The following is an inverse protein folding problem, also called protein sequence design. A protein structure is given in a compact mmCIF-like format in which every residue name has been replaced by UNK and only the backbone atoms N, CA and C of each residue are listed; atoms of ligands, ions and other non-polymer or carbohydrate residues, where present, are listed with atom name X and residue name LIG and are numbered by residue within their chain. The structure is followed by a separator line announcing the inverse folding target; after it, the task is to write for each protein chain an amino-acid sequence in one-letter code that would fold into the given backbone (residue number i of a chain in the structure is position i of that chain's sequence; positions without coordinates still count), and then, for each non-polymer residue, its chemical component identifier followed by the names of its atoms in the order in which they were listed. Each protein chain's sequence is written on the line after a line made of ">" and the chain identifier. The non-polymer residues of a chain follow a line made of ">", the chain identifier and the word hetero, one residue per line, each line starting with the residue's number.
data_IF_356565821071
#
_entry.id   IF_356565821071
#
_cell.length_a   1.000
_cell.length_b   1.000
_cell.length_c   1.000
_cell.angle_alpha   90.00
_cell.angle_beta   90.00
_cell.angle_gamma   90.00
#
_symmetry.space_group_name_H-M   'P 1'
#
loop_
_entity.id
_entity.type
_entity.pdbx_description
1 polymer ?
#
# COMPACT_ATOMS: atom_id res chain seq x y z
N UNK A 1 45.81 -40.42 1.23
CA UNK A 1 46.35 -39.50 1.35
C UNK A 1 46.47 -39.21 -0.42
N UNK A 2 46.22 -38.22 -0.91
CA UNK A 2 46.36 -36.56 -0.90
C UNK A 2 45.24 -36.23 -1.26
N UNK A 3 44.72 -35.18 -1.01
CA UNK A 3 43.20 -34.39 -0.85
C UNK A 3 44.45 -33.19 -1.52
N UNK A 4 44.17 -32.48 -2.60
CA UNK A 4 44.70 -31.72 -3.53
C UNK A 4 43.51 -30.63 -4.12
N UNK A 5 42.71 -29.93 -3.21
CA UNK A 5 41.80 -28.82 -3.67
C UNK A 5 42.59 -27.59 -4.03
N UNK A 6 42.37 -27.42 -5.20
CA UNK A 6 42.23 -25.97 -6.31
C UNK A 6 41.41 -24.95 -5.94
N UNK A 7 41.85 -24.35 -5.01
CA UNK A 7 41.04 -23.27 -4.18
C UNK A 7 41.14 -21.98 -5.45
N UNK A 8 39.59 -22.07 -6.37
CA UNK A 8 40.07 -21.01 -7.37
C UNK A 8 39.74 -19.87 -6.94
N UNK A 9 40.39 -19.20 -6.59
CA UNK A 9 39.61 -17.79 -5.51
C UNK A 9 39.67 -16.70 -7.01
N UNK A 10 38.47 -16.50 -6.99
CA UNK A 10 37.60 -15.49 -8.38
C UNK A 10 37.93 -13.89 -7.59
N UNK A 11 38.56 -13.33 -7.65
CA UNK A 11 39.27 -11.91 -7.33
C UNK A 11 37.96 -11.53 -8.11
N UNK A 12 36.84 -11.18 -7.52
CA UNK A 12 35.99 -9.80 -8.39
C UNK A 12 36.71 -8.74 -8.10
N UNK A 13 37.22 -8.11 -8.94
CA UNK A 13 37.63 -6.51 -9.03
C UNK A 13 36.09 -6.04 -9.31
N UNK A 14 35.62 -5.75 -8.16
CA UNK A 14 35.05 -4.70 -8.67
C UNK A 14 35.24 -3.29 -9.07
N UNK A 15 35.70 -2.60 -9.91
CA UNK A 15 36.12 -1.38 -10.62
C UNK A 15 34.76 -0.53 -9.89
N UNK A 16 34.86 -0.05 -9.08
CA UNK A 16 33.31 1.24 -8.51
C UNK A 16 34.01 1.69 -9.61
N UNK A 17 33.44 1.97 -10.89
CA UNK A 17 33.15 3.24 -11.48
C UNK A 17 32.34 4.06 -10.81
N UNK A 18 33.33 5.48 -9.92
CA UNK A 18 32.77 6.54 -9.69
C UNK A 18 31.74 7.16 -11.09
N UNK A 19 30.99 6.41 -11.72
CA UNK A 19 30.25 7.06 -12.80
C UNK A 19 29.69 8.62 -12.95
N UNK A 20 30.66 9.47 -13.12
CA UNK A 20 30.66 10.89 -12.92
C UNK A 20 29.38 10.77 -13.70
N UNK A 21 28.03 11.56 -13.55
CA UNK A 21 26.88 11.44 -13.90
C UNK A 21 27.05 12.26 -15.28
N UNK A 22 26.61 11.64 -16.20
CA UNK A 22 26.44 12.33 -17.64
C UNK A 22 24.87 13.04 -18.15
N UNK A 23 25.13 13.95 -18.96
CA UNK A 23 23.78 14.81 -19.10
C UNK A 23 22.94 14.54 -20.38
N UNK A 24 21.64 13.91 -20.04
CA UNK A 24 20.66 13.19 -20.74
C UNK A 24 19.83 14.24 -21.16
N UNK A 25 19.25 15.32 -20.21
CA UNK A 25 18.30 16.03 -20.71
C UNK A 25 18.62 16.91 -21.22
N UNK A 26 17.71 17.02 -22.54
CA UNK A 26 18.05 18.18 -23.58
C UNK A 26 18.15 19.33 -23.19
N UNK A 27 17.33 19.84 -22.29
CA UNK A 27 17.06 21.68 -21.76
C UNK A 27 17.93 21.31 -20.61
N UNK A 28 18.82 22.95 -20.68
CA UNK A 28 19.67 22.58 -19.53
C UNK A 28 19.97 24.21 -19.02
N UNK A 29 19.77 24.61 -17.98
CA UNK A 29 19.56 26.03 -17.44
C UNK A 29 20.91 25.83 -16.43
N UNK A 30 22.07 27.13 -16.53
CA UNK A 30 23.11 27.06 -15.52
C UNK A 30 22.91 29.09 -15.48
N UNK A 31 23.68 28.62 -14.46
CA UNK A 31 23.98 30.11 -13.87
C UNK A 31 25.23 30.91 -14.32
N UNK A 32 24.98 32.34 -14.88
CA UNK A 32 25.65 33.26 -14.99
C UNK A 32 27.40 33.41 -13.97
N UNK A 33 28.90 33.56 -15.21
CA UNK A 33 29.45 33.31 -13.77
C UNK A 33 29.82 31.97 -12.69
N UNK A 34 29.11 31.16 -13.11
CA UNK A 34 29.54 29.80 -12.34
C UNK A 34 30.50 28.87 -13.52
N UNK A 35 31.32 28.09 -13.34
CA UNK A 35 31.59 27.00 -13.71
C UNK A 35 30.44 26.42 -14.31
N UNK A 36 30.54 25.28 -15.60
CA UNK A 36 29.82 24.66 -15.67
C UNK A 36 29.97 23.80 -16.68
N UNK A 37 29.48 22.07 -17.13
CA UNK A 37 30.09 21.23 -18.60
C UNK A 37 28.87 20.75 -19.04
N UNK A 38 29.23 20.19 -19.79
CA UNK A 38 28.14 19.31 -20.79
C UNK A 38 29.18 18.06 -20.92
N UNK A 39 28.42 17.16 -20.12
CA UNK A 39 29.45 15.52 -20.67
C UNK A 39 28.17 14.71 -21.46
N UNK A 40 29.00 14.05 -22.76
CA UNK A 40 28.23 13.12 -23.26
C UNK A 40 28.10 11.88 -22.38
N UNK A 41 27.07 11.24 -22.75
CA UNK A 41 26.56 9.87 -22.35
C UNK A 41 27.09 8.74 -23.17
N UNK A 42 28.20 7.95 -23.11
CA UNK A 42 28.81 6.92 -23.49
C UNK A 42 27.62 5.57 -22.97
N UNK A 43 26.67 4.95 -24.24
CA UNK A 43 25.53 4.23 -23.38
C UNK A 43 26.72 2.49 -23.96
N UNK A 44 27.46 2.74 -24.02
CA UNK A 44 28.45 1.35 -23.72
C UNK A 44 30.02 1.37 -23.65
N UNK A 45 30.35 0.45 -23.06
CA UNK A 45 32.40 0.47 -23.46
C UNK A 45 32.47 0.58 -24.56
N UNK A 46 32.22 1.57 -25.60
CA UNK A 46 32.47 1.46 -26.83
C UNK A 46 34.52 0.50 -26.95
N UNK A 47 34.28 -0.84 -27.27
CA UNK A 47 35.48 -0.67 -27.82
C UNK A 47 36.42 -0.01 -28.14
N UNK A 48 37.47 -0.07 -27.76
CA UNK A 48 38.70 0.81 -28.08
C UNK A 48 38.83 0.60 -30.11
N UNK A 49 38.07 1.05 -30.83
CA UNK A 49 38.16 0.71 -32.38
C UNK A 49 38.35 2.40 -32.61
N UNK A 50 40.05 2.61 -32.77
CA UNK A 50 40.91 3.74 -32.64
C UNK A 50 39.99 4.53 -33.86
N UNK A 51 39.97 6.01 -34.04
CA UNK A 51 39.78 6.80 -35.00
C UNK A 51 38.87 7.54 -35.09
N UNK A 52 37.80 7.17 -34.29
CA UNK A 52 36.42 8.21 -34.34
C UNK A 52 36.66 9.39 -33.65
N UNK A 53 36.40 10.82 -34.52
CA UNK A 53 36.98 11.80 -34.27
C UNK A 53 35.66 12.55 -33.23
N UNK A 54 35.84 13.12 -32.38
CA UNK A 54 34.74 13.95 -31.84
C UNK A 54 35.15 15.27 -32.19
N UNK A 55 33.71 15.80 -32.52
CA UNK A 55 33.48 17.18 -32.41
C UNK A 55 32.06 17.94 -31.92
N UNK A 56 32.37 18.87 -31.20
CA UNK A 56 31.51 19.89 -30.86
C UNK A 56 31.41 20.86 -31.44
N UNK A 57 29.90 21.39 -31.99
CA UNK A 57 29.43 22.37 -32.33
C UNK A 57 28.36 23.55 -31.59
N UNK A 58 28.32 24.74 -31.79
CA UNK A 58 27.59 25.72 -30.99
C UNK A 58 26.68 25.91 -32.12
N UNK A 59 25.47 26.70 -32.14
CA UNK A 59 24.62 27.02 -33.02
C UNK A 59 23.86 28.39 -32.19
N UNK A 60 23.97 29.36 -32.50
CA UNK A 60 23.25 30.45 -32.25
C UNK A 60 21.88 30.34 -33.09
N UNK A 61 20.80 31.65 -33.07
CA UNK A 61 19.55 31.79 -33.12
C UNK A 61 19.94 31.49 -34.95
N UNK A 62 20.69 31.54 -35.72
CA UNK A 62 20.46 31.49 -36.98
C UNK A 62 20.85 30.23 -37.96
N UNK A 63 20.76 29.16 -36.69
CA UNK A 63 20.58 27.98 -37.56
C UNK A 63 22.45 27.10 -37.76
N UNK A 64 23.08 28.38 -38.13
CA UNK A 64 24.43 28.18 -38.32
C UNK A 64 24.83 27.43 -37.57
N UNK A 65 25.74 26.16 -37.50
CA UNK A 65 26.52 25.28 -36.77
C UNK A 65 28.25 25.69 -37.13
N UNK A 66 28.74 26.42 -36.05
CA UNK A 66 30.17 26.31 -36.00
C UNK A 66 30.90 25.66 -34.67
N UNK A 67 31.86 25.08 -35.27
CA UNK A 67 32.55 24.00 -34.69
C UNK A 67 33.42 24.61 -33.33
N UNK A 68 33.11 24.05 -32.15
CA UNK A 68 33.89 24.93 -31.07
C UNK A 68 35.73 24.03 -31.41
N UNK A 69 36.51 24.59 -31.42
CA UNK A 69 37.90 24.24 -31.50
C UNK A 69 38.61 24.40 -30.25
N UNK A 70 39.62 23.59 -29.41
CA UNK A 70 40.78 23.77 -28.65
C UNK A 70 41.20 25.31 -28.67
N UNK A 71 40.92 26.13 -27.80
CA UNK A 71 41.69 27.37 -27.72
C UNK A 71 40.95 28.38 -28.19
N UNK A 72 39.67 28.28 -29.00
CA UNK A 72 39.18 29.57 -29.52
C UNK A 72 38.31 30.09 -28.42
N UNK A 73 38.36 29.99 -27.43
CA UNK A 73 38.04 30.52 -25.88
C UNK A 73 38.81 30.29 -24.44
N UNK A 74 40.08 31.05 -23.89
CA UNK A 74 40.27 30.83 -23.12
C UNK A 74 39.58 30.13 -21.79
N UNK A 75 37.99 30.32 -21.84
CA UNK A 75 37.13 29.93 -21.09
C UNK A 75 36.32 28.77 -21.08
N UNK A 76 36.15 28.36 -22.73
CA UNK A 76 35.97 27.04 -22.73
C UNK A 76 37.04 25.94 -22.90
N UNK A 77 36.82 24.66 -22.42
CA UNK A 77 37.76 23.38 -22.60
C UNK A 77 37.08 22.55 -23.49
N UNK A 78 37.64 21.78 -24.02
CA UNK A 78 36.76 20.46 -24.75
C UNK A 78 38.08 19.72 -24.21
N UNK A 79 37.56 18.34 -23.38
CA UNK A 79 37.79 17.24 -23.39
C UNK A 79 37.31 16.18 -23.61
N UNK A 80 38.16 15.28 -24.56
CA UNK A 80 37.34 14.00 -24.70
C UNK A 80 35.48 14.71 -25.13
N UNK A 81 35.07 13.89 -23.96
CA UNK A 81 33.72 13.72 -24.06
C UNK A 81 32.90 15.13 -23.38
N UNK A 82 33.29 15.95 -23.24
CA UNK A 82 33.27 16.56 -22.27
C UNK A 82 33.46 18.51 -22.55
N UNK A 83 32.45 19.25 -22.28
CA UNK A 83 32.75 20.67 -23.04
C UNK A 83 32.49 21.18 -21.52
N UNK A 84 34.01 21.60 -21.27
CA UNK A 84 33.41 22.42 -19.95
C UNK A 84 33.67 24.80 -20.43
N UNK A 85 32.98 24.72 -19.20
CA UNK A 85 33.05 26.37 -19.24
C UNK A 85 33.50 27.25 -17.88
N UNK A 86 34.52 27.97 -17.98
CA UNK A 86 35.38 28.61 -16.97
C UNK A 86 35.29 30.38 -16.74
N UNK A 87 34.09 30.96 -16.44
CA UNK A 87 32.77 30.99 -16.44
C UNK A 87 31.76 30.08 -17.16
N UNK A 88 30.80 30.14 -16.91
CA UNK A 88 29.62 30.23 -18.15
C UNK A 88 29.37 31.83 -18.37
N UNK A 89 29.02 32.58 -19.20
CA UNK A 89 28.63 33.73 -19.51
C UNK A 89 27.45 34.31 -20.29
N UNK A 90 26.63 34.68 -20.58
CA UNK A 90 25.31 34.92 -21.07
C UNK A 90 25.13 34.66 -22.47
N UNK A 91 26.23 35.48 -22.95
CA UNK A 91 26.73 34.98 -24.50
C UNK A 91 26.87 33.82 -24.59
N UNK A 92 27.12 32.44 -23.52
CA UNK A 92 27.36 31.45 -24.38
C UNK A 92 25.96 30.31 -24.36
N UNK A 93 24.78 31.18 -24.22
CA UNK A 93 23.27 30.87 -24.32
C UNK A 93 23.25 30.24 -26.11
N UNK A 94 22.30 28.95 -26.12
CA UNK A 94 22.50 28.65 -27.58
C UNK A 94 22.30 26.67 -27.47
N UNK A 95 22.00 26.38 -28.56
CA UNK A 95 22.16 24.80 -28.75
C UNK A 95 23.55 24.64 -29.04
N UNK A 96 23.79 23.38 -28.42
CA UNK A 96 25.21 22.77 -28.50
C UNK A 96 25.06 21.37 -28.99
N UNK A 97 26.07 20.47 -29.74
CA UNK A 97 25.59 19.51 -30.73
C UNK A 97 27.07 18.74 -30.31
N UNK A 98 26.77 17.51 -29.99
CA UNK A 98 28.16 16.48 -30.30
C UNK A 98 28.04 15.40 -31.01
N UNK A 99 29.08 15.12 -31.62
CA UNK A 99 28.84 14.21 -32.70
C UNK A 99 30.27 13.27 -32.16
N UNK A 100 30.09 11.88 -32.57
CA UNK A 100 31.05 11.11 -32.35
C UNK A 100 30.45 10.09 -33.32
N UNK A 101 31.07 9.76 -34.40
CA UNK A 101 30.72 9.12 -35.68
C UNK A 101 29.30 8.96 -35.80
N UNK A 102 28.65 8.59 -35.99
CA UNK A 102 27.07 8.35 -36.54
C UNK A 102 26.07 8.60 -34.97
N UNK A 103 26.63 9.12 -33.86
CA UNK A 103 25.89 9.46 -32.92
C UNK A 103 26.29 10.97 -32.77
N UNK A 104 24.75 11.43 -32.58
CA UNK A 104 25.12 12.97 -32.39
C UNK A 104 23.57 13.24 -30.93
N UNK A 105 23.99 14.32 -30.21
CA UNK A 105 23.31 14.65 -28.69
C UNK A 105 23.52 15.89 -29.29
N UNK A 106 22.11 16.65 -28.49
CA UNK A 106 22.02 17.98 -29.12
C UNK A 106 21.68 18.33 -27.15
N UNK A 107 22.30 19.88 -26.96
CA UNK A 107 21.64 20.29 -25.62
C UNK A 107 21.24 21.35 -25.71
N UNK A 108 20.06 22.07 -25.41
CA UNK A 108 20.27 23.69 -25.56
C UNK A 108 20.41 24.62 -24.23
N UNK A 109 21.09 25.28 -24.36
CA UNK A 109 22.01 25.78 -22.80
C UNK A 109 21.32 27.11 -23.10
N UNK A 110 20.43 27.43 -21.58
CA UNK A 110 19.86 28.23 -20.87
C UNK A 110 21.15 29.09 -19.97
N UNK A 111 20.94 30.48 -20.07
CA UNK A 111 22.06 30.80 -18.38
C UNK A 111 20.82 31.92 -17.81
N UNK A 112 21.33 31.70 -17.02
CA UNK A 112 20.56 33.15 -15.83
C UNK A 112 21.05 33.91 -15.59
N UNK A 113 20.84 34.75 -15.31
CA UNK A 113 21.59 35.80 -15.01
C UNK A 113 21.74 35.62 -13.49
N UNK A 114 23.02 35.80 -12.87
CA UNK A 114 22.93 35.77 -11.49
C UNK A 114 22.19 37.01 -10.60
N UNK A 115 21.42 36.48 -9.25
CA UNK A 115 20.56 37.38 -8.59
C UNK A 115 21.89 38.22 -7.75
N UNK A 116 21.79 39.37 -8.55
CA UNK A 116 22.94 40.21 -7.43
C UNK A 116 22.74 40.38 -5.58
N UNK A 117 21.57 40.03 -5.75
CA UNK A 117 21.01 40.82 -4.20
C UNK A 117 20.59 39.69 -3.25
N UNK A 118 20.77 38.58 -3.82
CA UNK A 118 20.69 37.00 -3.03
C UNK A 118 21.61 36.29 -3.46
N UNK A 119 22.08 35.21 -2.11
CA UNK A 119 22.97 34.28 -2.45
C UNK A 119 22.66 33.24 -3.53
N UNK A 120 21.50 33.49 -4.27
CA UNK A 120 20.94 32.03 -4.92
C UNK A 120 20.20 32.81 -6.12
N UNK A 121 20.10 32.18 -7.26
CA UNK A 121 19.15 32.30 -8.19
C UNK A 121 17.94 31.59 -8.58
N UNK A 122 16.81 32.19 -8.47
CA UNK A 122 15.54 30.99 -7.81
C UNK A 122 15.36 30.47 -8.74
N UNK A 123 15.68 30.46 -9.96
CA UNK A 123 15.31 29.79 -11.48
C UNK A 123 16.78 28.14 -11.19
N UNK A 124 17.36 28.20 -10.56
CA UNK A 124 17.84 27.48 -10.37
C UNK A 124 18.05 26.53 -9.12
N UNK A 125 16.53 26.55 -8.20
CA UNK A 125 16.46 25.95 -7.12
C UNK A 125 15.39 24.41 -7.19
N UNK A 126 16.69 24.05 -6.54
CA UNK A 126 15.69 22.52 -6.79
C UNK A 126 14.49 22.08 -5.38
N UNK A 127 13.16 22.06 -5.69
CA UNK A 127 12.45 21.97 -4.32
C UNK A 127 12.67 20.63 -3.57
N UNK A 128 12.13 20.13 -2.34
CA UNK A 128 12.23 19.03 -1.71
C UNK A 128 11.06 19.41 -0.52
N UNK A 129 10.47 18.39 -0.73
CA UNK A 129 9.04 18.06 0.48
C UNK A 129 9.44 17.25 1.56
N UNK A 130 9.65 17.29 2.51
CA UNK A 130 10.04 17.02 4.04
C UNK A 130 8.59 16.83 4.43
N UNK A 131 7.92 15.42 5.54
CA UNK A 131 7.24 15.62 6.40
C UNK A 131 7.32 15.70 7.72
N UNK A 132 6.92 16.89 8.92
CA UNK A 132 7.42 17.12 9.86
C UNK A 132 8.17 15.30 10.55
N UNK A 133 8.63 15.20 11.46
CA UNK A 133 9.05 13.79 12.43
C UNK A 133 9.74 13.09 11.18
N UNK A 134 10.02 13.30 9.76
CA UNK A 134 11.00 12.19 8.90
C UNK A 134 11.86 12.60 9.16
N UNK A 135 12.67 12.28 8.41
CA UNK A 135 14.33 12.66 8.50
C UNK A 135 14.34 13.67 7.59
N UNK A 136 14.59 14.64 7.97
CA UNK A 136 15.37 15.42 7.08
C UNK A 136 17.16 15.58 6.53
N UNK A 137 17.46 15.20 5.20
CA UNK A 137 19.00 15.52 4.81
C UNK A 137 18.98 15.84 3.98
N UNK A 138 20.21 16.95 3.96
CA UNK A 138 20.78 17.90 2.74
C UNK A 138 22.17 17.35 3.50
N UNK A 139 22.87 17.39 2.07
CA UNK A 139 23.90 17.14 1.98
C UNK A 139 24.63 17.75 0.67
N UNK A 140 25.54 18.37 0.44
CA UNK A 140 26.41 19.32 -0.13
C UNK A 140 27.81 18.80 -0.78
N UNK A 141 27.12 17.92 -2.07
CA UNK A 141 27.87 17.00 -2.65
C UNK A 141 27.81 17.48 -4.39
N UNK A 142 29.48 17.28 -4.97
CA UNK A 142 29.62 17.83 -6.23
C UNK A 142 30.43 16.85 -7.01
N UNK A 143 29.87 15.52 -7.49
CA UNK A 143 30.73 14.58 -8.03
C UNK A 143 31.97 14.92 -8.76
N UNK A 144 31.32 15.89 -9.88
CA UNK A 144 31.96 16.67 -11.12
C UNK A 144 33.55 16.93 -10.79
N UNK A 145 33.05 18.14 -9.82
CA UNK A 145 34.08 19.43 -9.32
C UNK A 145 34.95 18.44 -7.87
N UNK A 146 34.35 17.36 -7.20
CA UNK A 146 34.72 17.21 -5.93
C UNK A 146 36.39 17.21 -5.81
N UNK A 147 37.28 16.99 -6.78
CA UNK A 147 38.76 16.83 -6.75
C UNK A 147 39.29 18.57 -6.60
N UNK A 148 38.68 19.42 -6.90
CA UNK A 148 38.62 20.91 -7.51
C UNK A 148 38.53 21.81 -5.83
N UNK A 149 37.53 21.31 -5.45
CA UNK A 149 36.67 21.94 -4.23
C UNK A 149 37.90 21.95 -3.39
N UNK A 150 38.02 23.20 -2.71
CA UNK A 150 38.88 23.64 -1.75
C UNK A 150 37.99 24.02 -0.11
N UNK A 151 36.77 24.53 -0.12
CA UNK A 151 35.79 24.72 0.80
C UNK A 151 34.28 24.41 0.46
N UNK A 152 33.43 24.15 1.54
CA UNK A 152 32.39 23.86 0.46
C UNK A 152 31.27 25.07 2.63
N UNK A 153 30.15 25.71 1.61
CA UNK A 153 29.52 26.38 3.28
C UNK A 153 28.27 26.31 3.08
N UNK A 154 27.45 25.72 3.98
CA UNK A 154 26.34 25.67 3.56
C UNK A 154 25.21 27.34 4.61
N UNK A 155 24.43 27.17 3.50
CA UNK A 155 23.69 28.95 4.32
C UNK A 155 22.12 28.45 3.97
N UNK A 156 20.84 28.78 5.14
CA UNK A 156 19.64 28.62 5.04
C UNK A 156 19.27 30.21 5.30
N UNK A 157 18.77 30.75 4.05
CA UNK A 157 18.15 31.42 3.80
C UNK A 157 19.39 32.87 3.69
N UNK A 158 20.47 32.29 2.97
CA UNK A 158 21.11 33.31 2.73
C UNK A 158 22.21 34.05 3.90
N UNK A 159 21.88 32.97 5.09
CA UNK A 159 22.55 33.23 6.73
C UNK A 159 23.66 31.58 6.32
N UNK A 160 24.80 31.87 6.79
CA UNK A 160 26.06 30.68 7.01
C UNK A 160 25.44 29.98 7.99
N UNK A 161 25.35 28.71 8.38
CA UNK A 161 25.40 27.44 9.09
C UNK A 161 26.38 27.82 10.12
N UNK A 162 26.90 27.34 10.92
CA UNK A 162 27.98 26.84 11.83
C UNK A 162 28.30 25.91 11.08
N UNK A 163 29.73 25.44 11.36
CA UNK A 163 30.65 24.87 10.34
C UNK A 163 30.83 23.70 11.16
N UNK A 164 30.59 22.41 11.40
CA UNK A 164 30.64 21.02 12.29
C UNK A 164 32.22 20.68 11.26
N UNK A 165 32.31 20.06 10.11
CA UNK A 165 33.16 19.56 9.30
C UNK A 165 33.40 19.94 7.81
N UNK A 166 34.81 19.32 7.36
CA UNK A 166 35.24 19.96 5.86
C UNK A 166 34.27 19.50 4.72
N UNK A 167 32.87 19.10 5.25
CA UNK A 167 31.63 18.86 4.26
C UNK A 167 30.41 19.13 5.06
N UNK A 168 29.90 20.55 4.94
CA UNK A 168 28.60 20.46 5.98
C UNK A 168 27.09 19.64 5.17
N UNK A 169 26.89 19.05 5.93
CA UNK A 169 25.64 18.36 5.39
C UNK A 169 24.54 18.42 6.89
N UNK A 170 23.57 18.55 7.05
CA UNK A 170 22.36 17.89 7.95
C UNK A 170 21.76 16.94 7.61
N UNK A 171 21.53 16.36 9.33
CA UNK A 171 20.55 14.91 8.79
C UNK A 171 20.08 15.42 10.45
N UNK A 172 19.02 15.25 10.51
CA UNK A 172 18.30 15.77 11.84
C UNK A 172 16.45 15.10 11.53
N UNK A 173 15.81 14.86 12.22
CA UNK A 173 14.22 15.12 11.95
C UNK A 173 13.69 16.37 11.66
N UNK A 174 12.53 16.68 10.73
CA UNK A 174 12.30 17.74 10.13
C UNK A 174 11.37 18.05 11.07
N UNK A 175 11.71 19.41 11.52
CA UNK A 175 10.38 20.81 12.06
C UNK A 175 10.13 21.69 10.99
N UNK A 176 8.56 22.16 11.49
CA UNK A 176 8.28 23.16 10.86
C UNK A 176 9.31 24.51 10.78
N UNK A 177 10.30 24.38 12.08
CA UNK A 177 11.41 25.67 11.63
C UNK A 177 12.49 25.42 10.69
N UNK A 178 12.73 24.25 10.05
CA UNK A 178 13.73 24.22 9.00
C UNK A 178 13.45 24.47 7.56
N UNK A 179 11.92 24.85 7.37
CA UNK A 179 11.19 25.31 6.02
C UNK A 179 12.43 26.52 5.94
N UNK A 180 12.71 25.99 4.36
CA UNK A 180 13.73 27.92 3.54
C UNK A 180 14.21 27.26 2.80
N UNK A 181 15.00 28.22 2.03
CA UNK A 181 15.92 27.72 1.14
C UNK A 181 17.64 27.35 2.02
N UNK A 182 18.02 26.28 1.63
CA UNK A 182 19.31 25.85 1.77
C UNK A 182 20.17 25.87 0.63
N UNK A 183 21.87 26.74 0.88
CA UNK A 183 22.30 26.97 -0.49
C UNK A 183 23.63 26.52 -0.28
N UNK A 184 23.89 25.38 -0.72
CA UNK A 184 25.29 24.78 -1.10
C UNK A 184 26.34 25.43 -1.41
N UNK A 185 27.57 26.23 -0.96
CA UNK A 185 28.43 27.05 -1.80
C UNK A 185 29.71 26.31 -2.11
N UNK A 186 29.81 25.78 -3.30
CA UNK A 186 31.56 25.07 -3.47
C UNK A 186 32.29 26.04 -3.95
N UNK A 187 33.68 26.55 -2.69
CA UNK A 187 34.55 27.07 -3.65
C UNK A 187 35.38 26.73 -4.23
N UNK A 188 36.17 27.07 -5.38
CA UNK A 188 36.83 25.99 -6.02
C UNK A 188 38.04 26.94 -6.42
N UNK A 189 39.20 26.02 -7.49
CA UNK A 189 40.55 27.34 -7.74
C UNK A 189 40.58 26.29 -8.94
N UNK A 190 41.15 27.11 -10.33
CA UNK A 190 41.59 26.34 -11.26
C UNK A 190 42.39 27.79 -11.94
N UNK A 191 43.66 27.36 -12.28
CA UNK A 191 44.66 28.59 -12.73
C UNK A 191 44.87 29.63 -11.80
N UNK A 192 44.98 29.85 -10.59
CA UNK A 192 45.11 30.92 -9.61
C UNK A 192 43.59 31.52 -9.73
N UNK A 193 42.58 31.67 -10.22
CA UNK A 193 41.18 32.01 -10.07
C UNK A 193 40.51 31.02 -9.36
N UNK A 194 39.70 32.13 -8.49
CA UNK A 194 38.93 31.32 -7.55
C UNK A 194 37.31 31.49 -7.93
N UNK A 195 36.41 30.61 -8.25
CA UNK A 195 35.47 29.83 -8.89
C UNK A 195 34.35 29.73 -7.63
N UNK A 196 33.00 29.47 -7.94
CA UNK A 196 32.01 29.62 -6.91
C UNK A 196 30.43 28.74 -7.97
N UNK A 197 30.63 27.58 -7.37
CA UNK A 197 29.40 26.71 -7.84
C UNK A 197 27.91 26.42 -6.37
N UNK A 198 27.30 27.31 -7.08
CA UNK A 198 25.59 27.00 -5.89
C UNK A 198 24.81 26.38 -6.21
N UNK A 199 24.20 25.44 -5.56
CA UNK A 199 23.19 24.30 -5.45
C UNK A 199 22.29 24.45 -4.03
N UNK A 200 21.02 25.17 -4.76
CA UNK A 200 19.96 25.91 -3.72
C UNK A 200 18.94 24.52 -3.90
N UNK A 201 18.60 24.15 -2.39
CA UNK A 201 17.27 23.37 -2.54
C UNK A 201 16.09 24.11 -2.07
N UNK A 202 14.99 24.83 -2.14
CA UNK A 202 13.53 24.69 -1.07
C UNK A 202 12.85 24.05 -0.27
N UNK A 203 13.22 23.82 0.49
CA UNK A 203 12.56 22.61 1.99
C UNK A 203 11.21 23.24 2.15
N UNK A 204 10.41 22.53 1.69
CA UNK A 204 8.84 22.59 2.33
C UNK A 204 8.48 21.84 3.12
N UNK A 205 8.70 21.66 5.03
CA UNK A 205 7.67 21.20 5.44
C UNK A 205 6.48 21.16 5.89
N UNK A 206 5.55 19.78 5.39
CA UNK A 206 4.54 19.46 5.65
C UNK A 206 4.05 18.45 6.55
N UNK A 207 2.48 18.63 6.93
CA UNK A 207 2.46 18.17 8.13
C UNK A 207 2.75 16.46 7.71
N UNK A 208 2.51 15.65 8.87
CA UNK A 208 2.62 14.20 8.67
C UNK A 208 1.65 13.52 8.17
N UNK A 209 1.16 13.32 6.98
CA UNK A 209 0.06 12.32 6.59
C UNK A 209 0.52 11.17 6.86
N UNK A 210 0.75 10.80 8.23
CA UNK A 210 0.96 9.59 8.64
C UNK A 210 0.06 8.41 8.23
N UNK A 211 0.08 7.90 6.61
CA UNK A 211 -0.32 6.70 5.85
C UNK A 211 -1.18 5.70 6.94
N UNK A 212 -2.12 5.53 6.68
CA UNK A 212 -2.39 4.13 7.86
C UNK A 212 -2.67 3.47 6.75
N UNK A 213 -3.13 2.16 7.30
CA UNK A 213 -3.40 1.07 6.63
C UNK A 213 -4.79 1.11 6.23
N UNK A 214 -5.49 1.15 5.19
CA UNK A 214 -6.66 1.34 5.12
C UNK A 214 -7.37 -0.05 5.15
N UNK A 215 -8.46 0.41 6.37
CA UNK A 215 -9.11 -0.55 7.08
C UNK A 215 -11.25 -0.82 6.75
N UNK A 216 -11.74 -2.04 6.68
CA UNK A 216 -12.82 -1.59 6.12
C UNK A 216 -13.91 -2.08 7.94
N UNK A 217 -14.87 -1.34 7.94
CA UNK A 217 -15.43 -1.33 9.36
C UNK A 217 -16.50 -2.44 9.30
N UNK A 218 -16.62 -3.33 10.68
CA UNK A 218 -17.51 -3.96 10.66
C UNK A 218 -16.79 -5.40 10.42
N UNK A 219 -17.40 -6.97 10.21
CA UNK A 219 -17.18 -8.05 10.31
C UNK A 219 -16.89 -8.47 8.97
N UNK A 220 -15.61 -9.17 8.81
CA UNK A 220 -15.12 -9.65 7.04
C UNK A 220 -16.24 -10.35 6.50
N UNK A 221 -17.80 -11.07 6.90
CA UNK A 221 -18.24 -12.05 6.31
C UNK A 221 -19.54 -11.42 6.96
N UNK A 222 -20.77 -10.73 6.12
CA UNK A 222 -22.12 -10.30 6.66
C UNK A 222 -22.80 -11.20 5.76
N UNK A 223 -23.92 -11.58 6.77
CA UNK A 223 -25.41 -12.73 6.10
C UNK A 223 -26.14 -11.46 6.03
N UNK A 224 -27.05 -10.75 5.32
CA UNK A 224 -28.11 -9.71 4.91
C UNK A 224 -29.08 -10.77 4.72
N UNK A 225 -30.44 -10.30 5.26
CA UNK A 225 -31.60 -11.37 5.40
C UNK A 225 -32.09 -10.29 4.47
N UNK A 226 -32.99 -11.15 3.56
CA UNK A 226 -33.76 -10.24 2.42
C UNK A 226 -34.85 -11.26 1.97
N UNK A 227 -35.95 -10.56 1.91
CA UNK A 227 -36.94 -10.87 1.12
C UNK A 227 -37.21 -10.47 -0.62
N UNK A 228 -37.72 -11.53 -1.48
CA UNK A 228 -37.74 -11.07 -3.04
C UNK A 228 -38.65 -10.22 -3.20
N UNK A 229 -38.24 -9.52 -4.15
CA UNK A 229 -39.13 -8.29 -4.75
C UNK A 229 -38.52 -6.69 -4.35
N UNK A 230 -38.11 -7.19 -2.64
CA UNK A 230 -37.28 -5.68 -1.96
C UNK A 230 -36.38 -5.47 -2.58
N UNK A 231 -36.12 -3.89 -2.56
CA UNK A 231 -34.65 -3.39 -2.44
C UNK A 231 -33.87 -3.91 -0.90
N UNK A 232 -32.12 -3.42 -1.57
CA UNK A 232 -31.98 -3.82 -0.21
C UNK A 232 -30.34 -2.53 -0.60
N UNK A 233 -29.91 -1.93 0.32
CA UNK A 233 -28.57 -1.18 0.34
C UNK A 233 -27.72 -2.25 1.45
N UNK A 234 -26.37 -1.87 0.66
CA UNK A 234 -25.28 -2.31 1.06
C UNK A 234 -24.28 -1.52 1.71
N UNK A 235 -24.18 -1.04 2.65
CA UNK A 235 -23.37 0.38 3.32
C UNK A 235 -22.03 -0.50 3.33
N UNK A 236 -20.95 0.31 2.85
CA UNK A 236 -19.43 -0.35 3.06
C UNK A 236 -18.59 0.74 3.83
N UNK A 237 -18.22 0.95 4.65
CA UNK A 237 -17.32 2.05 5.67
C UNK A 237 -16.11 1.88 5.49
N UNK A 238 -15.49 2.62 5.49
CA UNK A 238 -13.42 2.53 5.34
C UNK A 238 -13.21 3.40 6.22
N UNK A 239 -11.77 3.39 7.23
CA UNK A 239 -11.02 3.97 7.47
C UNK A 239 -9.92 4.03 6.35
N UNK A 240 -9.40 5.08 5.78
CA UNK A 240 -8.94 5.55 4.59
C UNK A 240 -7.42 6.53 4.60
N UNK A 241 -7.10 6.72 3.47
CA UNK A 241 -5.92 8.16 3.16
C UNK A 241 -6.38 8.85 2.10
N UNK A 242 -5.89 10.19 1.98
CA UNK A 242 -6.44 11.03 0.84
C UNK A 242 -7.12 9.98 -0.53
N UNK A 243 -5.87 9.19 -1.03
CA UNK A 243 -5.92 8.91 -2.08
C UNK A 243 -5.80 7.64 -2.28
N UNK A 244 -6.88 6.62 -1.53
CA UNK A 244 -7.36 5.62 -0.95
C UNK A 244 -8.42 5.51 -1.72
N UNK A 245 -9.20 4.10 -2.23
CA UNK A 245 -10.34 3.91 -3.25
C UNK A 245 -11.28 3.00 -2.73
N UNK A 246 -12.34 3.38 -1.98
CA UNK A 246 -13.27 1.82 -1.82
C UNK A 246 -14.00 1.81 -3.01
N UNK A 247 -14.30 0.03 -3.38
CA UNK A 247 -15.04 -0.22 -4.60
C UNK A 247 -15.78 -1.29 -4.17
N UNK A 248 -16.86 -1.49 -5.11
CA UNK A 248 -17.59 -3.08 -5.14
C UNK A 248 -16.88 -3.85 -5.95
N UNK A 249 -17.12 -5.44 -6.00
CA UNK A 249 -17.01 -6.46 -6.90
C UNK A 249 -17.99 -6.93 -6.38
N UNK A 250 -18.68 -7.08 -7.70
CA UNK A 250 -20.18 -7.45 -7.93
C UNK A 250 -20.65 -8.22 -9.48
N UNK A 251 -19.31 -8.26 -10.00
CA UNK A 251 -19.65 -8.51 -11.55
C UNK A 251 -19.56 -10.01 -11.40
N UNK A 252 -20.39 -10.47 -12.40
CA UNK A 252 -20.86 -12.31 -12.41
C UNK A 252 -20.00 -12.40 -13.96
N UNK A 253 -19.93 -14.25 -13.84
CA UNK A 253 -19.68 -14.21 -15.20
C UNK A 253 -20.18 -13.90 -16.48
N UNK A 254 -21.70 -13.96 -16.54
CA UNK A 254 -22.68 -13.87 -17.38
C UNK A 254 -23.27 -12.26 -17.44
N UNK A 255 -22.27 -11.25 -16.89
CA UNK A 255 -22.00 -9.98 -17.53
C UNK A 255 -22.93 -9.24 -16.17
N UNK A 256 -22.51 -7.97 -15.87
CA UNK A 256 -23.37 -6.95 -15.05
C UNK A 256 -25.10 -6.93 -14.79
N UNK A 257 -25.16 -7.55 -13.51
CA UNK A 257 -26.84 -7.28 -13.01
C UNK A 257 -27.59 -6.08 -13.84
N UNK A 258 -28.49 -5.77 -14.22
CA UNK A 258 -29.32 -4.63 -14.40
C UNK A 258 -29.78 -3.86 -13.25
N UNK A 259 -30.13 -4.62 -12.74
CA UNK A 259 -30.43 -4.12 -10.68
C UNK A 259 -29.24 -4.27 -10.21
N UNK A 260 -28.35 -4.31 -9.95
CA UNK A 260 -27.07 -3.86 -8.82
C UNK A 260 -26.63 -2.57 -9.39
N UNK A 261 -26.41 -1.35 -8.77
CA UNK A 261 -26.01 -0.22 -8.20
C UNK A 261 -25.06 0.47 -7.76
N UNK A 262 -24.02 0.38 -8.04
CA UNK A 262 -22.61 1.54 -7.28
C UNK A 262 -23.53 2.25 -7.28
N UNK A 263 -23.66 3.51 -6.08
CA UNK A 263 -23.53 4.74 -5.47
C UNK A 263 -21.85 5.52 -5.44
N UNK A 264 -21.91 7.04 -5.65
CA UNK A 264 -20.94 7.40 -5.32
C UNK A 264 -20.27 7.35 -4.18
N UNK A 265 -19.09 7.43 -3.75
CA UNK A 265 -18.52 7.38 -2.78
C UNK A 265 -18.61 8.59 -1.94
N UNK A 266 -19.03 8.64 -0.87
CA UNK A 266 -19.06 9.94 0.37
C UNK A 266 -18.09 9.62 1.22
N UNK A 267 -16.71 10.49 1.29
CA UNK A 267 -15.57 10.80 1.69
C UNK A 267 -16.17 11.71 3.06
N UNK A 268 -15.90 11.58 4.34
CA UNK A 268 -16.02 12.77 5.75
C UNK A 268 -14.75 12.67 6.31
N UNK A 269 -14.47 13.74 7.25
CA UNK A 269 -13.50 13.89 8.01
C UNK A 269 -13.97 13.63 9.59
N UNK A 270 -13.52 13.23 10.14
CA UNK A 270 -14.08 12.47 11.70
C UNK A 270 -13.27 13.39 12.46
N UNK A 271 -13.75 13.46 13.66
CA UNK A 271 -13.17 14.95 14.48
C UNK A 271 -12.15 14.63 15.04
N UNK A 272 -11.41 12.99 14.87
CA UNK A 272 -9.97 13.14 14.78
C UNK A 272 -8.93 12.85 13.77
N UNK A 273 -9.58 13.80 13.12
CA UNK A 273 -8.63 14.23 11.63
C UNK A 273 -8.83 12.69 10.68
N UNK A 274 -9.36 11.61 10.69
CA UNK A 274 -8.75 10.39 10.06
C UNK A 274 -9.75 10.88 9.17
N UNK A 275 -10.00 10.03 7.88
CA UNK A 275 -11.06 10.31 6.37
C UNK A 275 -11.24 9.04 6.75
N UNK A 276 -13.16 8.93 6.71
CA UNK A 276 -13.95 8.19 6.77
C UNK A 276 -14.61 8.24 5.38
N UNK A 277 -14.60 6.36 4.30
CA UNK A 277 -15.50 6.82 3.29
C UNK A 277 -16.56 5.85 3.72
N UNK A 278 -17.89 5.89 2.65
CA UNK A 278 -18.54 5.11 2.48
C UNK A 278 -19.34 4.85 1.54
N UNK A 279 -19.63 3.75 1.04
CA UNK A 279 -19.98 3.64 -0.53
C UNK A 279 -20.39 2.34 -0.63
N UNK A 280 -22.11 2.84 -1.35
CA UNK A 280 -23.78 2.09 -0.49
C UNK A 280 -23.63 0.91 -2.35
N UNK A 281 -23.98 -0.51 -1.95
CA UNK A 281 -24.18 -0.84 -2.83
C UNK A 281 -25.53 -1.11 -3.03
N UNK A 282 -26.42 -0.54 -4.26
CA UNK A 282 -28.14 -0.56 -3.71
C UNK A 282 -28.52 -1.64 -5.21
N UNK A 283 -29.01 -2.50 -4.87
CA UNK A 283 -29.80 -3.72 -5.55
C UNK A 283 -31.19 -3.86 -5.27
N UNK A 284 -31.83 -3.70 -6.60
CA UNK A 284 -33.00 -3.49 -6.30
C UNK A 284 -33.99 -4.29 -7.02
N UNK A 285 -35.46 -4.88 -6.79
CA UNK A 285 -36.00 -5.53 -7.10
C UNK A 285 -35.27 -6.91 -6.96
N UNK A 286 -34.74 -7.69 -5.25
CA UNK A 286 -34.04 -8.57 -5.29
C UNK A 286 -34.85 -9.98 -5.82
N UNK A 287 -34.07 -10.85 -6.49
CA UNK A 287 -34.55 -12.08 -7.25
C UNK A 287 -33.74 -13.02 -6.30
N UNK A 288 -33.95 -14.50 -7.23
CA UNK A 288 -32.75 -15.77 -6.75
C UNK A 288 -31.54 -15.84 -7.31
N UNK A 289 -31.36 -15.28 -8.58
CA UNK A 289 -30.06 -15.11 -8.93
C UNK A 289 -29.00 -13.78 -7.93
N UNK A 290 -29.88 -13.51 -7.13
CA UNK A 290 -29.05 -12.31 -6.09
C UNK A 290 -28.55 -13.05 -5.15
N UNK A 291 -29.14 -14.22 -4.87
CA UNK A 291 -29.09 -14.73 -3.15
C UNK A 291 -28.12 -16.02 -3.64
N UNK A 292 -26.95 -15.78 -2.24
CA UNK A 292 -26.19 -16.78 -2.31
C UNK A 292 -24.78 -16.18 -2.61
N UNK A 293 -24.84 -15.13 -3.47
CA UNK A 293 -23.49 -14.61 -4.46
C UNK A 293 -22.48 -13.44 -3.52
N UNK A 294 -21.62 -13.60 -3.61
CA UNK A 294 -20.94 -12.62 -2.67
C UNK A 294 -20.68 -11.36 -3.38
N UNK A 295 -20.92 -10.58 -2.65
CA UNK A 295 -20.58 -8.61 -3.13
C UNK A 295 -19.45 -8.22 -2.32
N UNK A 296 -18.64 -8.32 -2.87
CA UNK A 296 -17.08 -7.96 -2.31
C UNK A 296 -17.15 -6.47 -2.32
N UNK A 297 -16.89 -6.19 -0.86
CA UNK A 297 -16.08 -4.67 -0.81
C UNK A 297 -14.85 -4.28 -0.77
N UNK A 298 -14.08 -3.93 -1.30
CA UNK A 298 -12.33 -3.54 -0.87
C UNK A 298 -12.19 -2.12 -0.84
N UNK A 299 -11.18 -1.95 -0.17
CA UNK A 299 -10.67 -0.55 0.20
C UNK A 299 -9.07 -0.85 -0.35
N UNK A 300 -8.63 -0.04 -1.52
CA UNK A 300 -7.19 0.11 -1.77
C UNK A 300 -6.48 0.90 -1.28
N UNK A 301 -4.74 1.32 -1.24
CA UNK A 301 -3.83 2.23 -0.91
C UNK A 301 -2.73 1.62 -1.22
N UNK A 302 -1.47 2.72 -1.28
CA UNK A 302 -0.46 2.39 -1.08
C UNK A 302 -0.13 1.44 -0.35
N UNK A 303 -0.97 1.73 1.42
CA UNK A 303 -0.29 0.70 2.07
C UNK A 303 -0.78 -0.58 2.23
N UNK A 304 -1.53 -0.76 1.63
CA UNK A 304 -2.34 -2.39 1.60
C UNK A 304 -3.84 -2.43 0.68
N UNK A 305 -4.36 -3.31 1.02
CA UNK A 305 -5.74 -3.91 0.22
C UNK A 305 -6.52 -4.31 1.60
N UNK A 306 -7.64 -4.06 1.82
CA UNK A 306 -8.60 -5.12 2.85
C UNK A 306 -9.96 -5.21 1.89
N UNK A 307 -10.58 -6.28 2.35
CA UNK A 307 -12.20 -6.73 1.30
C UNK A 307 -13.18 -7.31 2.58
N UNK A 308 -14.00 -6.95 2.29
CA UNK A 308 -15.11 -7.44 3.23
C UNK A 308 -16.23 -8.10 2.63
N UNK A 309 -16.94 -9.07 3.03
CA UNK A 309 -17.84 -9.72 1.55
C UNK A 309 -19.46 -9.54 2.78
N UNK A 310 -20.57 -9.78 1.59
CA UNK A 310 -21.79 -9.68 2.01
C UNK A 310 -22.42 -10.75 1.16
N UNK A 311 -23.13 -11.45 1.43
CA UNK A 311 -24.27 -12.56 1.55
C UNK A 311 -25.86 -12.79 0.94
N UNK A 312 -26.44 -11.75 0.39
CA UNK A 312 -27.74 -12.18 0.53
C UNK A 312 -28.18 -13.39 0.28
N UNK A 313 -29.21 -13.44 1.95
CA UNK A 313 -29.58 -15.07 2.78
C UNK A 313 -31.40 -14.33 2.49
N UNK A 314 -32.19 -15.73 2.11
CA UNK A 314 -33.68 -15.08 1.74
C UNK A 314 -34.01 -15.50 3.45
N UNK A 315 -34.47 -14.24 3.59
CA UNK A 315 -35.48 -13.99 5.26
C UNK A 315 -36.59 -15.57 5.43
N UNK A 316 -35.72 -16.23 6.33
CA UNK A 316 -36.97 -17.69 6.46
C UNK A 316 -37.98 -16.46 7.20
N UNK A 317 -39.37 -17.04 6.32
CA UNK A 317 -40.82 -16.80 6.78
C UNK A 317 -40.59 -17.50 8.24
N UNK A 318 -40.47 -16.85 9.77
CA UNK A 318 -41.18 -17.43 10.27
C UNK A 318 -42.51 -17.14 10.35
N UNK A 319 -43.38 -17.49 9.31
CA UNK A 319 -44.78 -17.84 8.82
C UNK A 319 -44.58 -19.44 9.84
N UNK A 320 -45.03 -19.51 10.51
CA UNK A 320 -45.91 -20.35 11.42
C UNK A 320 -45.83 -22.52 11.11
N UNK A 321 -44.86 -22.55 12.54
CA UNK A 321 -45.30 -23.89 12.81
C UNK A 321 -46.34 -24.50 12.50
N UNK A 322 -46.72 -25.17 11.03
CA UNK A 322 -47.79 -25.26 10.18
C UNK A 322 -49.02 -25.48 10.94
N UNK A 323 -49.98 -24.20 11.15
CA UNK A 323 -51.52 -24.84 11.87
C UNK A 323 -52.05 -26.75 12.18
N UNK A 324 -51.60 -27.29 11.61
CA UNK A 324 -52.01 -28.72 11.69
C UNK A 324 -51.20 -29.36 12.29
N UNK A 325 -50.24 -29.31 12.93
CA UNK A 325 -48.61 -29.93 13.75
C UNK A 325 -49.51 -29.20 15.33
N UNK A 326 -49.61 -28.13 15.19
CA UNK A 326 -50.10 -27.62 16.36
C UNK A 326 -51.55 -28.10 17.06
N UNK A 327 -52.44 -28.19 16.12
CA UNK A 327 -53.94 -28.11 16.33
C UNK A 327 -53.75 -30.17 16.14
N UNK A 328 -52.86 -30.91 15.79
CA UNK A 328 -53.01 -32.42 16.00
C UNK A 328 -51.57 -32.67 17.28
N UNK A 329 -50.75 -31.72 18.03
CA UNK A 329 -50.47 -31.87 19.09
C UNK A 329 -51.69 -31.39 20.43
N UNK A 330 -52.17 -30.33 20.00
CA UNK A 330 -53.30 -30.10 20.88
C UNK A 330 -54.49 -30.79 21.65
N UNK A 331 -54.75 -31.61 20.03
CA UNK A 331 -56.18 -32.79 19.69
C UNK A 331 -55.51 -33.74 21.09
N UNK A 332 -54.74 -34.24 20.71
CA UNK A 332 -53.43 -35.56 21.50
C UNK A 332 -53.42 -35.49 22.04
N UNK A 333 -52.93 -33.81 23.11
CA UNK A 333 -52.83 -33.84 24.48
C UNK A 333 -54.26 -33.91 25.30
N UNK A 334 -55.40 -33.40 24.70
CA UNK A 334 -56.85 -33.19 25.11
C UNK A 334 -57.46 -34.63 24.98
N UNK A 335 -57.05 -35.62 24.35
CA UNK A 335 -57.27 -37.33 24.05
C UNK A 335 -57.03 -37.68 25.39
N UNK A 336 -55.10 -37.68 25.51
CA UNK A 336 -54.95 -38.08 26.58
C UNK A 336 -55.27 -37.50 28.21
N UNK A 337 -55.74 -36.43 27.89
CA UNK A 337 -56.10 -36.07 29.45
C UNK A 337 -57.24 -36.83 30.03
N UNK A 338 -58.50 -36.73 28.42
CA UNK A 338 -59.44 -37.50 29.00
C UNK A 338 -59.58 -38.96 29.06
N UNK A 339 -58.57 -39.47 28.42
CA UNK A 339 -58.32 -41.20 28.68
C UNK A 339 -57.99 -41.63 30.01
N UNK A 340 -57.10 -40.07 30.91
CA UNK A 340 -56.81 -39.90 32.01
C UNK A 340 -57.73 -39.89 33.16
N UNK A 341 -58.51 -39.35 32.78
CA UNK A 341 -59.61 -38.88 33.89
C UNK A 341 -61.01 -40.61 33.66
N UNK A 342 -61.12 -40.47 32.56
CA UNK A 342 -61.75 -42.21 32.50
C UNK A 342 -61.21 -43.36 32.83
N UNK A 343 -59.97 -43.42 33.38
CA UNK A 343 -58.71 -44.29 33.66
C UNK A 343 -58.84 -44.36 35.06
N UNK A 344 -59.01 -43.10 36.14
CA UNK A 344 -59.32 -42.85 37.20
C UNK A 344 -61.30 -42.82 37.56
N UNK A 345 -61.82 -42.65 37.35
CA UNK A 345 -63.50 -43.02 36.94
C UNK A 345 -63.54 -43.88 36.89
N UNK A 346 -62.94 -44.70 36.42
CA UNK A 346 -63.22 -46.66 35.92
C UNK A 346 -62.55 -47.28 37.38
N UNK A 347 -61.17 -46.56 37.59
CA UNK A 347 -60.70 -47.08 39.38
C UNK A 347 -61.31 -46.84 40.10
N UNK A 348 -61.87 -45.50 40.13
CA UNK A 348 -63.08 -45.59 41.54
C UNK A 348 -64.22 -46.24 41.64
N UNK A 349 -64.75 -46.69 40.81
CA UNK A 349 -65.99 -47.27 40.54
C UNK A 349 -66.13 -48.69 40.87
N UNK A 350 -64.94 -49.57 39.94
CA UNK A 350 -64.26 -50.93 39.97
C UNK A 350 -63.44 -50.82 40.65
N UNK A 351 -63.00 -49.96 42.35
CA UNK A 351 -62.21 -50.09 43.19
C UNK A 351 -62.21 -51.30 44.30
N UNK A 352 -63.18 -51.99 44.37
CA UNK A 352 -63.73 -53.03 44.94
C UNK A 352 -63.17 -54.21 44.01
N UNK A 353 -63.61 -54.08 42.70
CA UNK A 353 -63.55 -55.37 41.83
C UNK A 353 -61.70 -55.21 41.28
N UNK A 354 -61.09 -54.14 41.21
CA UNK A 354 -59.98 -54.10 40.96
C UNK A 354 -58.37 -54.64 42.20
N UNK A 355 -59.34 -54.36 43.37
CA UNK A 355 -58.54 -55.09 44.49
C UNK A 355 -59.06 -56.42 44.49
N UNK A 356 -59.77 -57.05 44.29
CA UNK A 356 -60.17 -58.44 44.10
C UNK A 356 -59.27 -58.86 42.95
N UNK A 357 -59.23 -58.44 41.86
CA UNK A 357 -58.78 -58.85 40.65
C UNK A 357 -57.41 -58.71 40.95
N UNK A 358 -56.85 -57.69 41.86
CA UNK A 358 -54.93 -57.75 42.16
C UNK A 358 -54.95 -58.71 42.93
N UNK A 359 -55.72 -59.34 44.32
CA UNK A 359 -55.49 -60.34 45.02
C UNK A 359 -55.59 -61.72 44.76
N UNK A 360 -56.56 -61.76 43.15
CA UNK A 360 -56.23 -63.02 42.70
C UNK A 360 -55.14 -63.15 41.70
N UNK A 361 -54.64 -61.83 41.68
CA UNK A 361 -52.99 -62.74 40.28
C UNK A 361 -52.26 -62.61 41.64
N UNK A 362 -52.15 -61.50 42.41
CA UNK A 362 -51.12 -62.37 43.21
C UNK A 362 -51.31 -63.47 44.23
N UNK A 363 -52.18 -63.90 44.40
CA UNK A 363 -52.79 -64.82 45.52
C UNK A 363 -52.88 -66.30 45.03
N UNK A 364 -52.03 -66.09 43.08
CA UNK A 364 -51.92 -67.26 42.72
C UNK A 364 -50.59 -67.91 42.67
N UNK A 365 -49.83 -67.66 42.93
CA UNK A 365 -48.28 -67.25 42.69
C UNK A 365 -47.63 -67.74 44.04
N UNK A 366 -47.99 -68.33 45.02
CA UNK A 366 -47.72 -69.18 46.61
C UNK A 366 -47.79 -70.20 46.45
N UNK A 367 -47.98 -71.19 45.02
CA UNK A 367 -47.54 -72.45 44.77
C UNK A 367 -46.85 -73.02 43.34
N UNK A 368 -45.66 -73.15 43.88
CA UNK A 368 -45.11 -73.81 43.32
C UNK A 368 -43.65 -74.23 43.97
N UNK A 369 -43.22 -74.45 45.00
CA UNK A 369 -41.83 -74.51 45.28
C UNK A 369 -42.20 -76.30 44.88
N UNK A 370 -41.01 -76.16 44.23
CA UNK A 370 -40.84 -77.86 43.83
C UNK A 370 -40.00 -78.68 43.13
N UNK A 371 -38.60 -77.72 43.18
CA UNK A 371 -36.94 -78.52 42.48
C UNK A 371 -37.00 -77.54 41.06
N UNK A 372 -35.68 -77.40 40.73
CA UNK A 372 -34.67 -77.93 40.37
C UNK A 372 -34.15 -76.64 38.73
N UNK A 373 -33.44 -75.99 39.37
CA UNK A 373 -31.84 -75.77 38.48
C UNK A 373 -32.01 -75.46 37.04
N UNK A 374 -31.81 -74.43 36.69
CA UNK A 374 -30.75 -73.46 35.86
C UNK A 374 -30.66 -71.83 35.74
N UNK A 375 -29.71 -71.45 35.98
CA UNK A 375 -28.54 -69.99 35.70
C UNK A 375 -29.43 -69.57 34.16
N UNK A 376 -29.20 -68.46 33.76
CA UNK A 376 -28.55 -67.45 34.52
C UNK A 376 -28.57 -65.74 33.53
N UNK A 377 -28.00 -65.33 34.00
CA UNK A 377 -28.01 -63.57 32.99
C UNK A 377 -29.42 -63.29 32.64
N UNK A 378 -29.61 -62.04 33.57
CA UNK A 378 -30.12 -60.57 33.63
C UNK A 378 -30.40 -59.76 34.44
N UNK A 379 -29.32 -59.92 35.42
CA UNK A 379 -29.33 -59.04 36.96
C UNK A 379 -27.82 -57.91 36.72
N UNK A 380 -27.31 -58.38 35.90
CA UNK A 380 -26.02 -56.97 35.44
C UNK A 380 -25.97 -56.20 34.22
N UNK A 381 -26.75 -56.10 33.84
CA UNK A 381 -27.59 -55.36 33.10
C UNK A 381 -28.26 -53.85 33.46
N UNK A 382 -29.05 -53.44 34.69
CA UNK A 382 -29.59 -52.71 34.74
C UNK A 382 -29.08 -51.65 35.50
N UNK A 383 -27.98 -52.20 36.46
CA UNK A 383 -27.37 -51.09 37.29
C UNK A 383 -25.76 -50.49 37.07
N UNK A 384 -25.71 -50.47 36.01
CA UNK A 384 -24.68 -49.93 35.25
C UNK A 384 -25.17 -48.84 34.32
N UNK A 385 -26.02 -48.39 33.68
CA UNK A 385 -27.22 -47.52 33.31
C UNK A 385 -27.01 -46.14 33.78
N UNK A 386 -27.05 -46.26 35.20
CA UNK A 386 -27.84 -45.62 36.11
C UNK A 386 -26.37 -44.24 36.32
N UNK A 387 -25.41 -44.81 36.22
CA UNK A 387 -24.61 -44.02 36.48
C UNK A 387 -24.11 -43.13 35.81
N UNK A 388 -24.54 -42.72 34.66
CA UNK A 388 -23.60 -41.90 33.13
C UNK A 388 -24.38 -41.21 33.20
N UNK A 389 -25.50 -40.56 33.85
CA UNK A 389 -26.62 -39.59 33.90
C UNK A 389 -26.44 -38.28 34.91
N UNK A 390 -25.25 -38.51 35.75
CA UNK A 390 -24.86 -37.30 36.39
C UNK A 390 -23.32 -36.87 36.34
N UNK A 391 -23.00 -36.31 34.92
CA UNK A 391 -21.73 -35.72 34.78
C UNK A 391 -22.31 -35.21 33.38
N UNK A 392 -22.72 -34.00 32.96
CA UNK A 392 -22.29 -33.47 31.76
C UNK A 392 -23.15 -32.19 32.10
#
# INVERSE_FOLDING_TARGET
>A
MYRGELSLTLWALIFINTSETCILRTHITAVEGEPFYLKYCLSSPVHKNETTTIRWYRSNRSQERVELKQGSSPRITLWDYVLEFWPVELDDRGSYFFQMGNYTQQWILNITRRNKHSCFTEKQVTSKIVEVKKVLQITCENSYYQKLINSTSLYKNCKKLPENDKNPSIRKNAEFEDQGFYSCVFSLHRSGKLFTITKTFNITIVEDHSNIVPVLLGPKLNHVEVELGKDVQLNCCALLNKNDVVYWIFEKENGPDPNVHEEEEKKAVTSEGKLHSSRILRIENINENNLNFLYNCTVAGEGGTDTKSFILVKKADMADIPGHIFTRGMIIAILILVAVVCFVIVGVIYRVDLVLFYRHLMGKDETLTGNAYHNAGISYLMLSLRNHIKNH
#
